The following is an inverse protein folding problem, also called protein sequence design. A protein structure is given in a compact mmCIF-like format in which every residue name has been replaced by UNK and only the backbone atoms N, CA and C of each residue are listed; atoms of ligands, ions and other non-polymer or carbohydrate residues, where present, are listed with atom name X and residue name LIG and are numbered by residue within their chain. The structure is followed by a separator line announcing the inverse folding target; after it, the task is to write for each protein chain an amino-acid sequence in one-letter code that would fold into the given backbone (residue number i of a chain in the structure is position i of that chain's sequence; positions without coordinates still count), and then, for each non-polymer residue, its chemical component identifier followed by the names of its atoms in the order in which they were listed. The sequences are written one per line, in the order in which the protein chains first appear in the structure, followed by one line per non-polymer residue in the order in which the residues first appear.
data_IF_024615397825
#
_entry.id   IF_024615397825
#
_cell.length_a   1.000
_cell.length_b   1.000
_cell.length_c   1.000
_cell.angle_alpha   90.00
_cell.angle_beta   90.00
_cell.angle_gamma   90.00
#
_symmetry.space_group_name_H-M   'P 1'
#
loop_
_entity.id
_entity.type
_entity.pdbx_description
1 polymer ?
#
# COMPACT_ATOMS: atom_id res chain seq x y z
N UNK A 1 -3.73 -6.32 -1.21
CA UNK A 1 -2.11 -6.46 0.06
C UNK A 1 -2.35 -7.04 0.72
N UNK A 2 -1.31 -7.52 1.52
CA UNK A 2 -1.65 -7.99 3.15
C UNK A 2 -0.28 -7.37 3.79
N UNK A 3 -0.39 -7.89 4.92
CA UNK A 3 0.29 -7.21 6.09
C UNK A 3 2.09 -8.12 6.21
N UNK A 4 2.97 -7.79 5.97
CA UNK A 4 4.26 -8.52 6.00
C UNK A 4 5.35 -8.05 6.11
N UNK A 5 5.42 -6.44 6.03
CA UNK A 5 6.73 -5.70 6.52
C UNK A 5 5.98 -5.88 7.95
N UNK A 6 7.31 -5.84 9.08
CA UNK A 6 7.27 -5.90 10.24
C UNK A 6 6.69 -4.31 10.80
N UNK A 7 6.90 -2.96 9.70
CA UNK A 7 5.89 -1.88 10.77
C UNK A 7 4.68 -2.22 10.12
N UNK A 8 3.98 -3.34 9.44
CA UNK A 8 2.42 -3.36 9.33
C UNK A 8 1.87 -4.45 9.90
N UNK A 9 2.98 -5.27 10.76
CA UNK A 9 2.50 -6.83 11.87
C UNK A 9 2.86 -5.86 13.17
N UNK A 10 3.34 -4.83 13.72
CA UNK A 10 3.90 -4.34 15.03
C UNK A 10 3.28 -2.69 15.03
N UNK A 11 2.53 -2.21 15.45
CA UNK A 11 1.83 -0.91 15.93
C UNK A 11 0.69 -0.73 16.91
N UNK A 12 0.07 0.52 16.88
CA UNK A 12 -0.93 0.59 17.39
C UNK A 12 -1.83 -0.54 17.26
N UNK A 13 -2.13 -1.08 16.15
CA UNK A 13 -3.00 -1.62 15.76
C UNK A 13 -2.09 -2.88 14.76
N UNK A 14 -1.94 -3.99 15.35
CA UNK A 14 -0.89 -4.99 14.17
C UNK A 14 -2.06 -5.64 13.41
N UNK A 15 -0.86 -5.93 12.26
CA UNK A 15 -1.77 -6.41 11.33
C UNK A 15 -2.49 -6.06 10.04
N UNK A 16 -1.87 -4.40 10.13
CA UNK A 16 -2.81 -3.55 9.29
C UNK A 16 -2.28 -2.71 8.16
N UNK A 17 -3.01 -3.12 7.46
CA UNK A 17 -3.04 -2.29 6.02
C UNK A 17 -3.71 -1.55 5.40
N UNK A 18 -3.87 0.24 5.75
CA UNK A 18 -4.81 0.80 5.06
C UNK A 18 -4.68 1.94 3.97
N UNK A 19 -4.90 1.82 2.64
CA UNK A 19 -4.49 2.40 1.39
C UNK A 19 -5.59 3.59 1.75
N UNK A 20 -4.45 4.99 1.37
CA UNK A 20 -5.19 6.34 1.78
C UNK A 20 -4.82 7.20 0.78
N UNK A 21 -3.74 7.48 -0.21
CA UNK A 21 -3.75 8.21 -1.44
C UNK A 21 -3.18 7.01 -2.47
N UNK A 22 -3.31 7.60 -3.93
CA UNK A 22 -2.81 6.91 -4.67
C UNK A 22 -2.17 8.45 -5.64
N UNK A 23 -1.27 8.47 -6.18
CA UNK A 23 -0.91 9.54 -6.89
C UNK A 23 -0.40 8.69 -8.09
N UNK A 24 -1.11 9.25 -9.51
CA UNK A 24 -1.35 8.46 -10.90
C UNK A 24 -0.12 9.41 -11.62
N UNK A 25 0.50 8.84 -11.67
CA UNK A 25 2.09 9.01 -12.45
C UNK A 25 2.89 8.18 -13.48
N UNK A 26 2.10 8.25 -15.36
CA UNK A 26 2.75 7.57 -16.07
C UNK A 26 1.69 6.41 -16.02
N UNK A 27 2.55 5.14 -15.66
CA UNK A 27 2.89 3.85 -15.76
C UNK A 27 2.79 3.24 -13.91
N UNK A 28 3.35 4.49 -13.51
CA UNK A 28 3.95 4.10 -12.16
C UNK A 28 2.86 4.83 -11.22
N UNK A 29 2.18 3.97 -10.36
CA UNK A 29 1.45 4.28 -8.98
C UNK A 29 1.58 3.79 -7.85
N UNK A 30 2.82 5.43 -7.16
CA UNK A 30 2.89 5.23 -5.55
C UNK A 30 1.30 5.24 -4.68
N UNK A 31 1.20 4.06 -3.96
CA UNK A 31 0.13 4.40 -3.14
C UNK A 31 0.62 4.42 -1.21
N UNK A 32 0.10 5.30 -1.10
CA UNK A 32 0.52 5.63 0.15
C UNK A 32 -0.76 5.15 1.36
N UNK A 33 -0.05 4.69 2.33
CA UNK A 33 -1.11 3.63 2.99
C UNK A 33 -0.88 3.96 4.39
N UNK A 34 -1.41 3.38 5.67
CA UNK A 34 -0.66 3.37 6.87
C UNK A 34 -1.31 2.32 7.38
N UNK A 35 0.39 1.99 8.28
CA UNK A 35 0.55 0.54 8.32
C UNK A 35 0.44 0.72 10.32
N UNK A 36 0.17 -0.13 10.53
CA UNK A 36 -0.56 -0.37 11.94
C UNK A 36 -0.97 0.36 12.66
N UNK A 37 -1.23 1.52 12.23
CA UNK A 37 -1.86 2.71 13.01
C UNK A 37 -0.70 3.41 13.51
N UNK A 38 0.38 3.63 13.03
CA UNK A 38 1.83 4.23 13.55
C UNK A 38 2.67 4.98 12.71
N UNK A 39 2.22 4.57 11.42
CA UNK A 39 3.40 4.61 10.44
C UNK A 39 2.70 5.22 9.17
N UNK A 40 2.95 5.93 8.37
CA UNK A 40 2.39 6.25 6.49
C UNK A 40 3.68 5.18 5.93
N UNK A 41 3.45 4.59 5.38
CA UNK A 41 4.27 3.72 4.09
C UNK A 41 3.95 4.04 2.68
N UNK A 42 4.64 3.68 1.83
CA UNK A 42 4.30 3.78 0.11
C UNK A 42 4.99 2.18 -0.62
N UNK A 43 3.53 1.95 -1.43
CA UNK A 43 3.58 0.60 -2.33
C UNK A 43 4.11 1.19 -3.88
N UNK A 44 4.65 1.17 -4.50
CA UNK A 44 4.49 1.34 -5.84
C UNK A 44 3.85 -0.12 -6.77
N UNK A 45 3.37 0.50 -7.73
CA UNK A 45 2.24 -0.66 -8.88
C UNK A 45 2.74 -0.11 -9.84
N UNK A 46 2.45 -0.56 -11.14
CA UNK A 46 2.40 -0.57 -12.60
C UNK A 46 1.00 -0.56 -12.77
N UNK A 47 0.52 0.16 -13.51
CA UNK A 47 -1.05 0.43 -13.86
C UNK A 47 -1.27 -0.30 -14.52
N UNK A 48 -0.64 -0.86 -15.74
CA UNK A 48 -0.86 -2.01 -16.58
C UNK A 48 -1.09 -3.11 -15.91
N UNK A 49 0.26 -3.35 -15.12
CA UNK A 49 -0.10 -4.78 -14.19
C UNK A 49 -1.32 -4.69 -13.66
N UNK A 50 -1.71 -3.80 -12.90
CA UNK A 50 -3.02 -3.56 -11.87
C UNK A 50 -4.27 -3.63 -12.46
N UNK A 51 -4.19 -3.42 -13.79
CA UNK A 51 -5.34 -3.32 -14.72
C UNK A 51 -5.33 -4.93 -15.30
N UNK A 52 -4.32 -5.74 -16.17
CA UNK A 52 -4.41 -6.74 -16.14
C UNK A 52 -4.87 -7.68 -14.86
N UNK A 53 -4.57 -7.62 -13.33
CA UNK A 53 -4.99 -8.44 -12.89
C UNK A 53 -6.64 -8.04 -12.15
N UNK A 54 -7.06 -7.18 -12.43
CA UNK A 54 -8.81 -6.64 -12.53
C UNK A 54 -9.74 -7.42 -13.52
N UNK A 55 -8.66 -7.96 -14.29
CA UNK A 55 -9.49 -8.63 -15.49
C UNK A 55 -9.71 -9.50 -15.50
#
# INVERSE_FOLDING_TARGET
MHSSADFELSGNLSNLVFPTALIESRDSLPLYYGAADTCIAVAEFSQSELMEALK
#
